data_IF_593581291057
#
_entry.id   IF_593581291057
#
_cell.length_a   1.000
_cell.length_b   1.000
_cell.length_c   1.000
_cell.angle_alpha   90.00
_cell.angle_beta   90.00
_cell.angle_gamma   90.00
#
_symmetry.space_group_name_H-M   'P 1'
#
loop_
_entity.id
_entity.type
_entity.pdbx_description
1 polymer ?
#
# COMPACT_ATOMS: atom_id res chain seq x y z
N UNK A 1 55.54 16.11 -11.42
CA UNK A 1 54.00 15.61 -11.56
C UNK A 1 53.46 14.52 -10.88
N UNK A 2 52.96 14.72 -9.85
CA UNK A 2 52.57 13.41 -9.46
C UNK A 2 51.38 13.17 -9.89
N UNK A 3 51.52 12.01 -10.69
CA UNK A 3 49.94 10.93 -10.71
C UNK A 3 49.74 11.08 -9.86
N UNK A 4 48.33 11.68 -9.17
CA UNK A 4 47.11 11.40 -7.91
C UNK A 4 46.37 10.24 -9.37
N UNK A 5 47.08 8.64 -9.39
CA UNK A 5 45.50 7.99 -9.78
C UNK A 5 45.08 7.43 -8.44
N UNK A 6 43.77 7.68 -8.01
CA UNK A 6 43.37 7.78 -6.92
C UNK A 6 42.77 6.58 -7.54
N UNK A 7 43.30 5.49 -6.63
CA UNK A 7 42.70 3.85 -7.27
C UNK A 7 41.22 3.80 -7.09
N UNK A 8 39.87 3.06 -7.87
CA UNK A 8 39.09 3.21 -8.03
C UNK A 8 38.51 2.41 -6.29
N UNK A 9 37.83 3.06 -5.58
CA UNK A 9 37.56 2.45 -4.35
C UNK A 9 36.59 1.51 -4.90
N UNK A 10 36.79 0.47 -3.89
CA UNK A 10 36.13 -1.24 -4.63
C UNK A 10 34.43 -0.35 -4.15
N UNK A 11 33.58 -0.39 -5.01
CA UNK A 11 31.98 0.09 -5.07
C UNK A 11 31.66 -1.12 -3.68
N UNK A 12 31.12 -0.58 -2.81
CA UNK A 12 30.35 -1.76 -1.85
C UNK A 12 28.88 -0.86 -2.05
N UNK A 13 28.21 -2.11 -1.97
CA UNK A 13 26.76 -2.08 -2.63
C UNK A 13 25.92 -1.70 -0.97
N UNK A 14 25.09 -1.14 -0.81
CA UNK A 14 23.98 -1.49 0.64
C UNK A 14 22.54 -0.83 0.14
N UNK A 15 21.50 -1.42 0.27
CA UNK A 15 20.36 -1.63 -0.12
C UNK A 15 19.50 -0.66 1.06
N UNK A 16 18.44 -0.04 1.06
CA UNK A 16 17.72 0.89 1.92
C UNK A 16 16.01 0.55 1.40
N UNK A 17 15.23 0.16 1.97
CA UNK A 17 14.21 -0.65 1.71
C UNK A 17 13.12 0.95 2.36
N UNK A 18 12.45 1.30 1.79
CA UNK A 18 11.35 3.02 2.29
C UNK A 18 10.30 2.54 2.37
N UNK A 19 10.00 2.46 3.68
CA UNK A 19 8.95 2.12 4.70
C UNK A 19 7.80 3.70 3.92
N UNK A 20 6.73 3.54 4.27
CA UNK A 20 5.87 4.84 3.84
C UNK A 20 5.58 5.23 5.35
N UNK A 21 5.46 4.37 6.23
CA UNK A 21 5.57 4.94 7.90
C UNK A 21 3.62 4.43 8.23
N UNK A 22 4.13 4.03 9.66
CA UNK A 22 2.40 4.30 9.90
C UNK A 22 2.30 4.63 11.99
N UNK A 23 1.38 5.41 12.42
CA UNK A 23 1.60 5.49 13.59
C UNK A 23 0.53 4.51 14.23
N UNK A 24 0.55 2.78 13.36
CA UNK A 24 0.02 1.93 13.92
C UNK A 24 1.71 1.37 14.44
N UNK A 25 1.40 0.83 15.48
CA UNK A 25 2.78 0.25 15.98
C UNK A 25 2.99 -1.14 15.53
N UNK A 26 1.95 -1.85 15.03
CA UNK A 26 2.01 -3.39 14.43
C UNK A 26 2.54 -2.96 13.24
N UNK A 27 2.15 -2.46 12.37
CA UNK A 27 2.14 -2.13 11.15
C UNK A 27 4.16 -1.74 10.80
N UNK A 28 4.63 -0.99 11.86
CA UNK A 28 5.77 -0.69 11.87
C UNK A 28 6.78 -1.78 12.77
N UNK A 29 6.47 -2.62 13.16
CA UNK A 29 7.37 -3.85 13.89
C UNK A 29 6.62 -4.79 12.30
N UNK A 30 5.90 -4.85 11.99
CA UNK A 30 5.75 -5.81 10.83
C UNK A 30 6.50 -5.84 9.64
N UNK A 31 6.42 -4.13 9.57
CA UNK A 31 7.99 -3.83 8.14
C UNK A 31 9.21 -3.96 8.54
N UNK A 32 9.46 -3.64 9.99
CA UNK A 32 10.48 -3.83 10.35
C UNK A 32 11.30 -5.69 10.16
N UNK A 33 10.38 -6.54 10.98
CA UNK A 33 10.23 -7.89 10.83
C UNK A 33 10.47 -8.63 9.42
N UNK A 34 10.01 -8.07 8.37
CA UNK A 34 9.79 -8.50 7.31
C UNK A 34 11.56 -7.67 6.28
N UNK A 35 11.79 -6.45 6.98
CA UNK A 35 12.99 -6.00 6.52
C UNK A 35 14.20 -7.02 6.98
N UNK A 36 13.73 -7.54 8.40
CA UNK A 36 14.83 -9.00 8.94
C UNK A 36 14.61 -9.97 8.71
N UNK A 37 13.62 -10.36 7.57
CA UNK A 37 13.51 -11.93 6.71
C UNK A 37 14.44 -11.32 5.42
N UNK A 38 14.37 -10.44 4.76
CA UNK A 38 15.27 -9.83 3.62
C UNK A 38 16.48 -9.71 3.62
N UNK A 39 17.38 -9.46 4.97
CA UNK A 39 18.54 -9.03 5.36
C UNK A 39 19.53 -10.64 4.86
N UNK A 40 19.31 -11.60 5.44
CA UNK A 40 19.91 -12.80 5.02
C UNK A 40 19.91 -13.15 3.42
N UNK A 41 18.92 -12.67 2.63
CA UNK A 41 18.54 -13.32 1.41
C UNK A 41 19.42 -11.80 0.40
N UNK A 42 19.74 -10.84 1.14
CA UNK A 42 20.98 -9.91 0.31
C UNK A 42 22.31 -9.65 1.04
N UNK A 43 22.57 -10.57 1.62
CA UNK A 43 23.75 -11.32 2.25
C UNK A 43 24.41 -11.17 0.92
N UNK A 44 26.16 -10.49 1.33
CA UNK A 44 26.93 -9.44 2.23
C UNK A 44 26.46 -8.08 2.07
N UNK A 45 25.47 -7.81 0.89
CA UNK A 45 24.94 -5.99 0.94
C UNK A 45 24.38 -6.04 2.48
N UNK A 46 24.87 -4.75 3.24
CA UNK A 46 23.97 -4.23 4.00
C UNK A 46 22.77 -3.47 3.61
N UNK A 47 21.93 -3.73 4.87
CA UNK A 47 20.06 -3.58 4.47
C UNK A 47 20.10 -2.79 5.76
N UNK A 48 19.55 -1.36 5.35
CA UNK A 48 18.84 -0.58 6.39
C UNK A 48 17.29 -0.49 6.02
N UNK A 49 16.61 0.28 6.29
CA UNK A 49 15.38 0.31 6.13
C UNK A 49 14.86 2.09 6.93
N UNK A 50 14.45 2.64 5.98
CA UNK A 50 13.36 4.05 6.99
C UNK A 50 12.01 4.52 6.29
N UNK A 51 11.58 5.48 7.17
CA UNK A 51 10.15 5.40 6.68
C UNK A 51 10.10 7.21 6.34
N UNK A 52 8.92 7.55 5.21
CA UNK A 52 8.76 8.40 4.78
C UNK A 52 8.14 9.85 5.85
N UNK A 53 7.25 8.99 6.89
CA UNK A 53 6.71 9.47 7.47
C UNK A 53 6.15 9.01 8.97
N UNK A 54 5.54 9.24 9.78
CA UNK A 54 4.96 8.87 11.13
C UNK A 54 5.44 7.81 11.65
N UNK A 55 6.97 7.41 11.56
CA UNK A 55 7.71 6.54 12.10
C UNK A 55 9.00 6.61 12.52
N UNK A 56 10.13 6.11 13.20
CA UNK A 56 11.45 6.06 12.65
C UNK A 56 12.30 4.56 12.62
N UNK A 57 13.23 4.61 12.24
CA UNK A 57 13.70 5.63 11.75
C UNK A 57 13.57 5.96 10.54
N UNK A 58 13.89 7.78 9.94
CA UNK A 58 13.68 8.23 8.69
C UNK A 58 14.83 8.06 7.57
N UNK A 59 13.95 8.19 6.16
CA UNK A 59 15.01 7.66 5.35
C UNK A 59 16.47 8.15 5.29
N UNK A 60 16.61 9.34 5.89
CA UNK A 60 18.11 9.84 5.96
C UNK A 60 18.49 9.50 6.98
N UNK A 61 18.03 8.80 8.18
CA UNK A 61 18.82 7.98 9.24
C UNK A 61 19.13 6.83 9.09
N UNK A 62 18.50 5.90 7.57
CA UNK A 62 18.87 4.95 7.47
C UNK A 62 20.04 4.98 6.30
N UNK A 63 19.96 5.76 5.58
CA UNK A 63 20.93 6.43 4.60
C UNK A 63 21.96 6.59 5.20
N UNK A 64 21.93 7.42 6.01
CA UNK A 64 24.11 7.47 7.34
C UNK A 64 23.91 6.49 7.46
N UNK A 65 23.12 5.61 8.22
CA UNK A 65 23.90 3.90 8.69
C UNK A 65 24.49 3.17 8.07
N UNK A 66 23.99 3.02 6.18
CA UNK A 66 24.78 2.83 5.74
C UNK A 66 25.99 3.44 4.99
N UNK A 67 26.10 4.63 4.83
CA UNK A 67 27.31 5.63 4.92
C UNK A 67 28.47 5.13 6.10
N UNK A 68 28.18 5.06 7.26
CA UNK A 68 28.62 4.65 8.22
C UNK A 68 29.03 3.42 8.49
N UNK A 69 28.77 2.60 7.94
CA UNK A 69 29.17 1.30 7.52
C UNK A 69 29.98 0.75 6.30
N UNK A 70 30.49 2.03 5.64
CA UNK A 70 31.04 2.45 4.36
C UNK A 70 30.42 2.16 2.96
N UNK A 71 29.52 2.13 2.86
CA UNK A 71 28.64 1.83 1.48
C UNK A 71 29.07 3.03 0.89
N UNK A 72 29.42 2.91 -0.17
CA UNK A 72 29.64 3.71 -1.30
C UNK A 72 28.70 3.44 -2.76
N UNK A 73 27.72 3.19 -2.69
CA UNK A 73 26.56 3.44 -3.44
C UNK A 73 25.21 2.60 -2.86
N UNK A 74 24.01 3.26 -2.98
CA UNK A 74 22.76 2.79 -2.51
C UNK A 74 21.90 1.86 -3.35
N UNK A 75 21.07 0.93 -3.17
CA UNK A 75 19.98 0.67 -3.96
C UNK A 75 18.76 0.80 -3.18
N UNK A 76 18.03 1.90 -3.12
CA UNK A 76 16.11 2.14 -2.33
C UNK A 76 15.50 1.37 -3.36
N UNK A 77 14.61 0.36 -2.68
CA UNK A 77 13.60 -0.47 -2.72
C UNK A 77 12.15 0.50 -2.22
N UNK A 78 11.81 1.14 -2.86
CA UNK A 78 10.13 1.50 -2.55
C UNK A 78 9.37 0.65 -1.97
N UNK A 79 8.83 0.45 -0.53
CA UNK A 79 8.07 -0.61 -0.13
C UNK A 79 6.54 -0.15 0.05
N UNK A 80 5.78 -0.37 -1.20
CA UNK A 80 4.95 0.50 -2.40
C UNK A 80 4.22 -0.53 -2.83
N UNK A 81 2.74 -0.93 -2.99
CA UNK A 81 2.06 -2.15 -3.79
C UNK A 81 2.19 -1.23 -4.90
N UNK A 82 1.98 -0.67 -5.12
CA UNK A 82 1.60 0.37 -6.84
C UNK A 82 2.29 1.74 -6.62
N UNK A 83 2.82 2.34 -7.94
CA UNK A 83 3.58 3.80 -7.57
C UNK A 83 2.25 4.57 -7.72
N UNK A 84 2.40 5.80 -7.07
CA UNK A 84 1.73 6.85 -7.00
C UNK A 84 2.25 7.57 -6.34
N UNK A 85 2.01 9.10 -5.74
CA UNK A 85 2.48 10.33 -5.03
C UNK A 85 3.73 10.20 -4.74
N UNK A 86 3.59 8.50 -3.62
CA UNK A 86 4.90 8.79 -2.81
C UNK A 86 6.21 7.98 -3.55
N UNK A 87 6.00 6.96 -3.99
CA UNK A 87 6.88 6.34 -4.98
C UNK A 87 7.54 7.10 -6.14
N UNK A 88 6.66 7.66 -6.71
CA UNK A 88 7.19 8.73 -8.01
C UNK A 88 7.50 9.99 -7.43
N UNK A 89 7.31 10.85 -6.39
CA UNK A 89 7.75 12.22 -6.38
C UNK A 89 8.13 11.73 -4.79
N UNK A 90 7.22 11.72 -3.37
CA UNK A 90 7.98 11.89 -2.78
C UNK A 90 9.40 11.27 -1.94
N UNK A 91 9.41 10.63 -1.84
CA UNK A 91 10.74 9.40 -1.59
C UNK A 91 12.15 9.75 -3.24
N UNK A 92 11.58 9.59 -4.22
CA UNK A 92 12.71 10.22 -5.20
C UNK A 92 12.84 11.89 -4.58
N UNK A 93 12.59 12.54 -4.18
CA UNK A 93 12.68 14.25 -3.67
C UNK A 93 14.16 13.93 -2.82
N UNK A 94 13.33 12.68 -1.37
CA UNK A 94 14.13 12.92 -0.55
C UNK A 94 15.69 12.01 -0.97
N UNK A 95 15.74 11.08 -1.55
CA UNK A 95 16.91 10.91 -2.22
C UNK A 95 18.00 11.41 -2.89
N UNK A 96 17.20 12.20 -3.90
CA UNK A 96 18.23 13.08 -4.83
C UNK A 96 18.49 14.23 -3.75
N UNK A 97 18.12 14.38 -2.42
CA UNK A 97 18.43 16.00 -1.94
C UNK A 97 19.54 15.22 -0.96
N UNK A 98 19.35 14.03 -0.17
CA UNK A 98 20.32 13.05 0.28
C UNK A 98 21.55 13.12 -0.62
N UNK A 99 22.17 12.43 -1.40
CA UNK A 99 22.59 12.41 -2.55
C UNK A 99 23.29 13.84 -3.27
N UNK A 100 22.38 15.54 -3.55
CA UNK A 100 23.29 16.17 -3.77
C UNK A 100 24.02 16.91 -2.45
N UNK A 101 23.70 16.35 -1.25
CA UNK A 101 24.36 16.75 -0.02
C UNK A 101 25.82 16.25 0.25
N UNK A 102 25.73 15.04 -0.07
CA UNK A 102 26.43 13.82 0.42
C UNK A 102 27.53 13.21 -0.41
N UNK A 103 26.91 13.62 -1.54
CA UNK A 103 27.86 12.47 -3.22
C UNK A 103 27.41 11.60 -2.75
N UNK A 104 26.81 10.69 -2.33
CA UNK A 104 26.31 9.41 -2.03
C UNK A 104 25.16 9.01 -3.63
N UNK A 105 26.11 8.69 -4.23
CA UNK A 105 24.95 7.89 -5.33
C UNK A 105 23.85 6.45 -4.98
N UNK A 106 22.75 6.98 -5.14
CA UNK A 106 21.50 5.92 -5.10
C UNK A 106 20.96 6.02 -6.53
N UNK A 107 20.54 4.35 -6.68
CA UNK A 107 20.10 3.71 -7.48
C UNK A 107 18.72 3.32 -7.09
N UNK A 108 17.29 4.36 -7.41
CA UNK A 108 15.98 4.03 -7.07
C UNK A 108 15.39 2.66 -8.04
N UNK A 109 15.04 1.87 -7.50
CA UNK A 109 14.40 0.40 -7.91
C UNK A 109 12.89 1.00 -7.93
N UNK A 110 12.08 0.06 -8.94
CA UNK A 110 10.59 0.04 -8.63
C UNK A 110 9.70 -0.66 -7.28
N UNK A 111 8.91 0.02 -7.68
CA UNK A 111 7.84 -0.89 -6.46
C UNK A 111 7.24 -2.24 -6.66
N UNK A 112 6.71 -2.82 -5.73
CA UNK A 112 6.65 -4.09 -5.42
C UNK A 112 5.74 -4.62 -6.69
N UNK A 113 4.78 -3.59 -7.34
CA UNK A 113 4.01 -4.00 -8.49
C UNK A 113 3.08 -5.27 -8.66
N UNK A 114 2.66 -5.23 -9.81
CA UNK A 114 1.56 -6.22 -10.32
C UNK A 114 2.68 -7.11 -10.82
N UNK A 115 3.45 -8.07 -10.24
CA UNK A 115 4.24 -9.31 -10.09
C UNK A 115 3.70 -10.63 -9.61
N UNK A 116 4.03 -11.48 -10.30
CA UNK A 116 3.90 -13.15 -10.18
C UNK A 116 3.92 -13.46 -8.86
N UNK A 117 5.44 -13.41 -7.72
CA UNK A 117 5.10 -13.90 -6.80
C UNK A 117 3.66 -13.00 -5.81
N UNK A 118 3.66 -11.54 -6.14
CA UNK A 118 2.75 -10.69 -5.34
C UNK A 118 1.04 -11.30 -5.54
N UNK A 119 1.19 -11.75 -6.82
CA UNK A 119 -0.24 -12.24 -6.93
C UNK A 119 -0.31 -13.47 -6.39
N UNK A 120 0.92 -14.46 -6.20
CA UNK A 120 0.86 -15.56 -5.76
C UNK A 120 0.90 -15.46 -4.24
N UNK A 121 0.72 -14.75 -3.62
CA UNK A 121 1.22 -14.37 -2.20
C UNK A 121 -0.13 -13.76 -1.92
N UNK A 122 -1.19 -13.42 -2.65
CA UNK A 122 -2.30 -12.90 -2.59
C UNK A 122 -3.69 -14.57 -2.85
N UNK A 123 -3.27 -15.24 -3.43
CA UNK A 123 -3.82 -16.76 -4.10
C UNK A 123 -3.49 -17.44 -3.03
N UNK A 124 -2.10 -17.00 -2.38
CA UNK A 124 -2.07 -18.14 -0.55
C UNK A 124 -3.24 -17.61 0.24
N UNK A 125 -3.42 -16.22 0.76
CA UNK A 125 -4.33 -15.44 1.49
C UNK A 125 -5.64 -16.10 0.90
N UNK A 126 -6.20 -16.24 -0.18
CA UNK A 126 -7.31 -16.77 -0.65
C UNK A 126 -7.44 -18.00 -0.65
N UNK A 127 -6.28 -18.74 -0.78
CA UNK A 127 -7.03 -20.42 -0.28
C UNK A 127 -6.57 -20.54 0.85
N UNK A 128 -5.84 -19.83 1.93
CA UNK A 128 -6.15 -19.96 3.13
C UNK A 128 -7.52 -19.64 3.89
N UNK A 129 -8.34 -18.68 3.11
CA UNK A 129 -9.53 -18.08 3.50
C UNK A 129 -10.67 -19.85 2.84
N UNK A 130 -10.51 -19.93 1.87
CA UNK A 130 -11.23 -21.33 1.38
C UNK A 130 -11.09 -22.49 2.34
N UNK A 131 -10.06 -22.87 2.50
CA UNK A 131 -9.45 -23.80 3.33
C UNK A 131 -10.10 -23.83 4.59
N UNK A 132 -10.46 -22.43 5.03
CA UNK A 132 -11.17 -22.25 6.59
C UNK A 132 -12.92 -22.33 6.39
N UNK A 133 -13.49 -22.33 5.11
CA UNK A 133 -14.71 -22.48 5.23
C UNK A 133 -15.50 -23.29 5.54
N UNK A 134 -16.42 -23.93 6.10
CA UNK A 134 -17.39 -25.06 6.36
C UNK A 134 -17.71 -25.93 5.31
N UNK A 135 -18.47 -25.26 4.24
CA UNK A 135 -19.40 -25.28 3.47
C UNK A 135 -18.71 -25.63 2.13
N UNK A 136 -19.07 -26.73 1.19
CA UNK A 136 -18.46 -27.25 -0.14
C UNK A 136 -19.04 -26.26 -1.13
N UNK A 137 -18.68 -24.99 -0.79
CA UNK A 137 -19.12 -23.77 -1.87
C UNK A 137 -17.95 -24.01 -3.32
N UNK A 138 -18.81 -24.37 -4.85
CA UNK A 138 -17.65 -24.33 -5.43
C UNK A 138 -17.32 -23.15 -6.13
N UNK A 139 -16.03 -22.88 -6.22
CA UNK A 139 -15.37 -21.61 -6.56
C UNK A 139 -15.89 -20.90 -7.82
N UNK A 140 -16.58 -21.63 -8.30
CA UNK A 140 -17.42 -20.74 -9.39
C UNK A 140 -18.63 -20.41 -8.89
N UNK A 141 -19.14 -21.03 -7.89
CA UNK A 141 -20.12 -20.00 -7.07
C UNK A 141 -19.70 -19.33 -5.89
N UNK A 142 -18.63 -18.88 -6.38
CA UNK A 142 -17.51 -18.00 -5.13
C UNK A 142 -17.49 -16.80 -6.16
N UNK A 143 -18.03 -15.31 -5.31
CA UNK A 143 -17.44 -14.16 -5.83
C UNK A 143 -16.33 -12.96 -4.94
N UNK A 144 -15.29 -13.63 -5.58
CA UNK A 144 -13.84 -12.49 -5.20
C UNK A 144 -13.89 -11.12 -5.31
N UNK A 145 -13.37 -10.63 -4.11
CA UNK A 145 -13.70 -9.41 -3.74
C UNK A 145 -12.17 -8.92 -3.78
N UNK A 146 -11.49 -8.09 -4.16
CA UNK A 146 -10.38 -7.51 -3.80
C UNK A 146 -10.13 -6.13 -3.44
N UNK A 147 -9.81 -5.86 -2.01
CA UNK A 147 -9.95 -4.49 -1.61
C UNK A 147 -8.76 -3.68 -1.76
N UNK A 148 -8.31 -2.70 -3.05
CA UNK A 148 -6.93 -1.50 -2.65
C UNK A 148 -7.54 -0.53 -1.55
N UNK A 149 -6.12 -0.25 -1.61
CA UNK A 149 -5.78 1.60 -0.66
C UNK A 149 -7.26 2.49 -1.75
N UNK A 150 -6.72 2.65 -3.09
CA UNK A 150 -7.31 3.32 -3.50
C UNK A 150 -6.15 4.70 -4.09
N UNK A 151 -6.33 5.81 -4.97
CA UNK A 151 -5.39 6.37 -5.21
C UNK A 151 -5.91 7.44 -6.13
N UNK A 152 -5.42 8.71 -6.27
CA UNK A 152 -5.53 9.70 -6.92
C UNK A 152 -4.67 9.41 -8.32
N UNK A 153 -4.35 8.35 -8.84
CA UNK A 153 -3.43 7.99 -9.65
C UNK A 153 -4.58 6.96 -9.82
N UNK A 154 -4.69 6.64 -11.58
CA UNK A 154 -5.57 6.37 -12.00
C UNK A 154 -4.59 4.98 -12.40
N UNK A 155 -3.08 4.88 -12.76
CA UNK A 155 -2.21 3.71 -12.96
C UNK A 155 -2.01 2.88 -11.58
N UNK A 156 -2.17 3.36 -10.22
CA UNK A 156 -2.47 2.29 -9.18
C UNK A 156 -3.86 1.58 -9.25
N UNK A 157 -4.89 2.68 -9.48
CA UNK A 157 -5.92 1.98 -9.42
C UNK A 157 -6.70 0.60 -10.08
N UNK A 158 -5.79 0.74 -11.57
CA UNK A 158 -5.75 -0.31 -12.82
C UNK A 158 -4.79 -1.58 -12.13
N UNK A 159 -4.18 -1.23 -11.52
CA UNK A 159 -2.89 -2.23 -10.86
C UNK A 159 -3.67 -3.53 -10.16
N UNK A 160 -4.48 -2.52 -9.28
CA UNK A 160 -5.27 -3.52 -8.43
C UNK A 160 -6.59 -3.97 -8.97
N UNK A 161 -7.13 -3.54 -9.68
CA UNK A 161 -8.25 -4.61 -10.77
C UNK A 161 -7.38 -5.56 -11.70
N UNK A 162 -6.22 -5.29 -11.82
CA UNK A 162 -5.22 -5.76 -12.68
C UNK A 162 -5.31 -7.20 -11.85
N UNK A 163 -4.97 -7.11 -10.68
CA UNK A 163 -4.38 -8.40 -9.75
C UNK A 163 -5.58 -9.05 -9.49
N UNK A 164 -7.18 -8.07 -9.35
CA UNK A 164 -7.93 -8.99 -9.20
C UNK A 164 -8.46 -9.87 -10.33
N UNK A 165 -8.35 -9.48 -11.63
CA UNK A 165 -8.75 -10.28 -12.89
C UNK A 165 -7.51 -11.53 -12.62
N UNK A 166 -6.09 -11.14 -12.58
CA UNK A 166 -5.01 -12.41 -12.66
C UNK A 166 -5.72 -13.26 -11.62
N UNK A 167 -6.42 -13.34 -10.54
CA UNK A 167 -6.96 -14.26 -9.13
C UNK A 167 -8.32 -15.04 -10.03
N UNK A 168 -9.15 -13.72 -10.62
CA UNK A 168 -10.49 -14.46 -10.80
C UNK A 168 -10.68 -15.51 -11.90
N UNK A 169 -9.74 -15.63 -12.92
CA UNK A 169 -9.41 -16.00 -13.88
C UNK A 169 -8.21 -17.22 -13.61
N UNK A 170 -7.65 -17.33 -12.73
CA UNK A 170 -6.51 -18.22 -12.12
C UNK A 170 -7.01 -19.19 -10.82
N UNK A 171 -8.28 -18.62 -10.54
CA UNK A 171 -8.81 -19.67 -9.40
C UNK A 171 -9.45 -20.08 -10.14
N UNK A 172 -10.75 -19.29 -11.11
CA UNK A 172 -11.53 -20.10 -11.81
C UNK A 172 -12.90 -19.63 -10.65
N UNK A 173 -13.17 -18.14 -10.26
CA UNK A 173 -13.81 -17.41 -9.90
C UNK A 173 -14.98 -17.60 -10.80
N UNK A 174 -16.35 -17.79 -9.99
CA UNK A 174 -17.49 -16.79 -10.77
C UNK A 174 -17.80 -15.75 -11.65
N UNK A 175 -17.35 -15.20 -10.46
CA UNK A 175 -17.20 -13.53 -10.70
C UNK A 175 -15.63 -12.54 -9.47
N UNK A 176 -15.75 -11.61 -9.86
CA UNK A 176 -14.92 -10.99 -8.92
C UNK A 176 -14.92 -9.39 -9.45
N UNK A 177 -14.56 -8.40 -8.82
CA UNK A 177 -15.05 -7.20 -7.74
C UNK A 177 -14.04 -6.51 -7.90
N UNK A 178 -13.41 -5.59 -7.91
CA UNK A 178 -12.39 -4.59 -7.14
C UNK A 178 -13.10 -3.03 -6.31
N UNK A 179 -13.04 -3.18 -4.85
CA UNK A 179 -13.32 -2.09 -4.37
C UNK A 179 -12.30 -1.40 -3.33
N UNK A 180 -12.39 -0.55 -2.95
CA UNK A 180 -11.09 0.52 -2.52
C UNK A 180 -11.53 0.87 -0.93
N UNK A 181 -10.67 0.57 -0.05
CA UNK A 181 -11.12 1.60 1.62
C UNK A 181 -11.34 2.57 1.33
N UNK A 182 -11.12 3.69 0.35
CA UNK A 182 -10.52 5.57 0.46
C UNK A 182 -10.23 5.79 -0.72
N UNK A 183 -9.86 7.16 -0.94
CA UNK A 183 -9.20 8.12 -1.86
C UNK A 183 -10.15 7.86 -3.03
N UNK A 184 -10.50 6.48 -3.70
CA UNK A 184 -11.57 6.52 -5.12
C UNK A 184 -12.71 5.16 -4.36
N UNK A 185 -13.63 5.28 -5.92
CA UNK A 185 -15.13 4.10 -5.73
C UNK A 185 -14.48 3.02 -6.65
N UNK A 186 -15.15 2.15 -6.47
CA UNK A 186 -16.93 1.93 -4.91
C UNK A 186 -15.82 1.41 -3.95
N UNK A 187 -16.11 2.31 -3.00
CA UNK A 187 -16.04 1.90 -1.38
C UNK A 187 -16.26 0.18 -1.24
N UNK A 188 -16.08 -0.25 0.10
CA UNK A 188 -15.92 -1.48 0.58
C UNK A 188 -17.43 -1.68 0.52
N UNK A 189 -18.29 -1.08 2.08
CA UNK A 189 -19.33 -1.11 2.23
C UNK A 189 -20.04 -0.99 0.71
N UNK A 190 -20.38 0.59 -0.17
CA UNK A 190 -21.26 0.14 -1.07
C UNK A 190 -20.62 -0.58 -2.16
N UNK A 191 -19.72 -1.33 -2.08
CA UNK A 191 -19.29 -2.09 -3.32
C UNK A 191 -19.40 -3.60 -2.20
N UNK A 192 -19.42 -4.42 -1.64
CA UNK A 192 -20.29 -5.64 -0.92
C UNK A 192 -21.37 -5.64 -1.35
N UNK A 193 -22.49 -4.26 -0.88
CA UNK A 193 -23.91 -4.04 -1.17
C UNK A 193 -24.06 -4.10 -2.40
N UNK A 194 -23.51 -3.76 -3.45
CA UNK A 194 -23.70 -3.97 -4.85
C UNK A 194 -23.69 -5.85 -5.37
N UNK A 195 -22.27 -5.88 -4.89
CA UNK A 195 -21.91 -7.54 -5.32
C UNK A 195 -22.75 -8.70 -4.92
N UNK A 196 -23.51 -8.43 -3.66
CA UNK A 196 -24.01 -9.59 -3.34
C UNK A 196 -25.27 -9.75 -4.13
N UNK A 197 -26.07 -8.58 -4.80
CA UNK A 197 -26.89 -8.67 -5.68
C UNK A 197 -27.29 -9.06 -7.33
N UNK A 198 -25.93 -9.94 -7.09
CA UNK A 198 -25.54 -10.92 -8.55
C UNK A 198 -25.69 -12.47 -7.90
N UNK A 199 -26.09 -12.82 -6.95
CA UNK A 199 -26.45 -13.74 -5.69
C UNK A 199 -25.36 -14.81 -6.06
N UNK A 200 -24.27 -15.05 -6.01
CA UNK A 200 -23.48 -15.84 -5.76
C UNK A 200 -23.71 -15.81 -4.06
N UNK A 201 -23.45 -17.59 -3.95
CA UNK A 201 -23.34 -18.14 -2.38
C UNK A 201 -22.40 -17.79 -1.55
N UNK A 202 -21.55 -17.48 -1.75
CA UNK A 202 -20.03 -17.22 -1.52
C UNK A 202 -19.46 -16.09 -2.03
N UNK A 203 -19.18 -15.02 -1.17
CA UNK A 203 -18.33 -13.70 -1.50
C UNK A 203 -16.48 -13.74 -0.60
N UNK A 204 -15.64 -14.12 -0.84
CA UNK A 204 -14.30 -13.73 -0.33
C UNK A 204 -13.61 -12.60 -0.60
N UNK A 205 -13.13 -11.44 0.71
CA UNK A 205 -12.80 -10.15 0.43
C UNK A 205 -11.31 -10.99 1.15
N UNK A 206 -10.39 -10.11 0.33
CA UNK A 206 -8.68 -9.66 -0.11
C UNK A 206 -8.42 -8.43 0.47
N UNK A 207 -8.17 -7.97 1.71
CA UNK A 207 -7.66 -7.28 1.61
C UNK A 207 -5.57 -7.10 1.01
N UNK A 208 -5.50 -6.28 0.04
CA UNK A 208 -4.69 -6.25 -0.96
C UNK A 208 -3.84 -5.07 -0.46
N UNK A 209 -3.27 -5.91 0.57
CA UNK A 209 -2.27 -4.59 1.53
C UNK A 209 -1.14 -5.16 1.88
N UNK A 210 0.28 -4.18 2.33
CA UNK A 210 1.34 -5.57 2.89
C UNK A 210 1.24 -5.50 4.37
N UNK A 211 0.79 -3.94 5.00
CA UNK A 211 0.65 -4.65 7.04
C UNK A 211 -0.40 -4.47 7.26
N UNK A 212 -0.47 -4.52 8.85
CA UNK A 212 -2.19 -4.40 9.58
C UNK A 212 -1.97 -2.90 9.71
N UNK A 213 -3.13 -2.69 10.26
CA UNK A 213 -3.18 -0.95 10.48
C UNK A 213 -4.57 -0.83 10.50
N UNK A 214 -5.45 0.45 11.13
CA UNK A 214 -6.53 0.80 10.87
C UNK A 214 -7.26 0.66 9.83
N UNK A 215 -6.75 0.68 8.18
CA UNK A 215 -7.35 0.23 6.99
C UNK A 215 -7.90 -1.05 7.03
N UNK A 216 -7.20 -2.14 7.06
CA UNK A 216 -7.32 -3.32 7.25
C UNK A 216 -8.38 -4.08 8.36
N UNK A 217 -8.37 -3.41 9.24
CA UNK A 217 -9.47 -3.31 10.16
C UNK A 217 -10.70 -3.00 9.80
N UNK A 218 -11.07 -1.50 9.40
CA UNK A 218 -11.93 -1.37 8.70
C UNK A 218 -12.47 -2.24 7.58
N UNK A 219 -11.85 -2.25 6.78
CA UNK A 219 -12.17 -3.38 6.02
C UNK A 219 -13.03 -4.56 6.28
N UNK A 220 -12.52 -5.30 7.33
CA UNK A 220 -12.97 -6.03 8.39
C UNK A 220 -14.71 -5.79 8.54
N UNK A 221 -14.65 -4.15 9.40
CA UNK A 221 -15.89 -4.02 10.45
C UNK A 221 -17.18 -3.84 9.17
N UNK A 222 -16.37 -3.33 7.92
CA UNK A 222 -17.30 -3.21 6.82
C UNK A 222 -18.22 -4.46 6.43
N UNK A 223 -16.98 -5.64 5.89
CA UNK A 223 -17.53 -7.20 5.72
C UNK A 223 -18.45 -7.37 6.34
N UNK A 224 -18.52 -7.12 7.94
CA UNK A 224 -19.10 -8.01 9.17
C UNK A 224 -20.17 -7.53 9.07
N UNK A 225 -20.73 -6.14 9.18
CA UNK A 225 -22.22 -5.23 8.48
C UNK A 225 -22.41 -5.68 8.03
N UNK A 226 -22.14 -5.81 6.73
CA UNK A 226 -22.85 -6.28 4.94
C UNK A 226 -22.99 -7.82 5.47
N UNK A 227 -22.09 -8.51 6.24
CA UNK A 227 -22.70 -9.88 6.26
C UNK A 227 -23.62 -10.17 7.28
N UNK A 228 -23.79 -9.18 8.43
CA UNK A 228 -24.67 -9.11 8.81
C UNK A 228 -26.46 -9.42 8.68
N UNK A 229 -26.05 -7.75 7.53
CA UNK A 229 -27.15 -7.85 6.49
C UNK A 229 -27.97 -8.90 5.56
N UNK A 230 -26.81 -9.77 5.69
CA UNK A 230 -27.11 -11.10 4.37
C UNK A 230 -26.69 -12.38 4.77
N UNK A 231 -27.61 -12.76 5.65
CA UNK A 231 -27.25 -14.14 6.40
C UNK A 231 -27.27 -15.80 5.72
N UNK A 232 -28.02 -15.42 4.55
CA UNK A 232 -28.02 -16.79 3.07
C UNK A 232 -26.80 -16.34 2.25
N UNK A 233 -25.77 -15.40 2.41
CA UNK A 233 -24.47 -15.33 1.83
C UNK A 233 -23.31 -15.23 2.88
N UNK A 234 -22.52 -16.69 2.92
CA UNK A 234 -21.14 -16.69 3.78
C UNK A 234 -20.01 -15.60 2.46
N UNK A 235 -19.52 -14.80 4.00
CA UNK A 235 -18.55 -13.89 3.85
C UNK A 235 -17.25 -14.65 4.08
N UNK A 236 -16.48 -14.60 3.82
CA UNK A 236 -14.86 -14.90 4.71
C UNK A 236 -13.81 -13.93 3.94
N UNK A 237 -13.43 -13.76 5.31
CA UNK A 237 -12.15 -12.35 5.34
C UNK A 237 -10.85 -13.37 4.97
N UNK A 238 -10.17 -12.97 3.84
CA UNK A 238 -8.91 -13.34 4.00
C UNK A 238 -7.41 -12.26 4.60
N UNK A 239 -6.76 -13.12 4.86
CA UNK A 239 -5.66 -12.32 5.05
C UNK A 239 -5.05 -11.84 4.39
N UNK A 240 -4.45 -10.42 4.62
CA UNK A 240 -4.02 -9.47 3.89
C UNK A 240 -2.61 -9.93 3.48
N UNK A 241 -1.68 -9.47 2.75
CA UNK A 241 -0.15 -10.07 2.35
C UNK A 241 1.12 -10.15 3.42
N UNK A 242 0.81 -9.32 3.93
CA UNK A 242 1.93 -8.95 5.43
C UNK A 242 3.28 -9.68 4.96
N UNK A 243 3.89 -10.61 6.02
CA UNK A 243 5.27 -11.25 6.10
C UNK A 243 5.36 -12.32 5.07
N UNK A 244 4.75 -12.49 4.12
CA UNK A 244 4.24 -13.67 3.32
C UNK A 244 5.60 -14.00 2.42
N UNK A 245 6.41 -15.14 2.10
CA UNK A 245 7.62 -15.03 1.80
C UNK A 245 7.47 -14.70 0.22
N UNK A 246 6.84 -14.83 -0.17
CA UNK A 246 6.72 -14.15 -1.62
C UNK A 246 6.54 -12.90 -1.91
N UNK A 247 5.94 -12.03 -0.74
CA UNK A 247 6.29 -10.66 -0.84
C UNK A 247 8.12 -10.24 -0.48
N UNK A 248 8.68 -10.80 0.32
CA UNK A 248 10.02 -10.83 0.93
C UNK A 248 10.93 -11.19 -0.56
N UNK A 249 10.32 -12.47 -0.96
CA UNK A 249 11.45 -12.76 -2.37
C UNK A 249 11.16 -11.79 -3.60
N UNK A 250 9.78 -10.50 -3.65
CA UNK A 250 9.68 -9.76 -4.44
C UNK A 250 11.13 -8.81 -4.36
N UNK A 251 10.93 -8.43 -3.22
CA UNK A 251 11.75 -7.57 -2.66
C UNK A 251 12.87 -7.64 -3.16
N UNK A 252 13.42 -8.92 -3.15
CA UNK A 252 14.57 -9.70 -3.58
C UNK A 252 14.90 -9.26 -5.13
N UNK A 253 13.78 -9.53 -5.91
CA UNK A 253 14.32 -9.78 -7.55
C UNK A 253 13.93 -7.59 -7.86
N UNK A 254 13.24 -6.68 -6.82
CA UNK A 254 13.24 -5.46 -6.90
C UNK A 254 15.01 -5.18 -6.32
N UNK A 255 15.57 -5.77 -5.68
CA UNK A 255 17.40 -5.55 -5.56
C UNK A 255 17.95 -5.73 -7.04
N UNK A 256 17.44 -6.82 -7.58
CA UNK A 256 17.97 -7.51 -8.68
C UNK A 256 17.99 -6.96 -9.59
N UNK A 257 16.64 -6.44 -9.99
CA UNK A 257 16.74 -5.74 -10.93
C UNK A 257 17.40 -4.15 -11.11
N UNK A 258 17.66 -3.47 -10.11
CA UNK A 258 18.77 -2.68 -10.04
C UNK A 258 20.12 -2.79 -10.15
N UNK A 259 20.19 -3.76 -9.58
CA UNK A 259 21.67 -4.62 -10.04
C UNK A 259 21.81 -5.19 -11.42
N UNK A 260 20.90 -5.33 -12.41
CA UNK A 260 20.81 -5.52 -13.86
C UNK A 260 20.89 -4.28 -14.47
N UNK A 261 20.64 -3.25 -14.20
CA UNK A 261 20.19 -1.82 -14.57
C UNK A 261 18.95 -2.02 -15.56
N UNK A 262 17.82 -3.35 -14.84
CA UNK A 262 16.50 -3.38 -16.44
C UNK A 262 15.36 -2.81 -15.49
N UNK A 263 15.69 -2.44 -14.36
CA UNK A 263 14.53 -1.55 -13.69
C UNK A 263 13.52 -0.80 -14.54
N UNK A 264 12.17 -1.61 -15.21
CA UNK A 264 11.47 -0.90 -15.86
C UNK A 264 10.45 -0.23 -14.75
N UNK A 265 10.62 0.81 -14.42
CA UNK A 265 9.37 1.83 -14.10
C UNK A 265 8.37 1.97 -15.44
N UNK A 266 7.30 2.12 -14.77
CA UNK A 266 6.19 2.78 -15.52
C UNK A 266 5.89 3.97 -16.70
N UNK A 267 7.04 4.56 -16.22
CA UNK A 267 7.41 6.08 -16.83
C UNK A 267 6.38 6.23 -18.29
N UNK A 268 5.65 5.19 -19.09
CA UNK A 268 5.28 5.43 -20.40
C UNK A 268 3.86 6.01 -20.17
N UNK A 269 3.29 5.53 -18.63
CA UNK A 269 2.15 6.31 -18.33
C UNK A 269 2.14 6.97 -16.87
N UNK A 270 3.42 7.19 -16.89
CA UNK A 270 3.35 8.50 -15.56
C UNK A 270 3.21 9.52 -15.81
N UNK A 271 1.69 10.44 -15.56
CA UNK A 271 1.50 11.40 -15.65
C UNK A 271 1.78 12.86 -15.30
N UNK A 272 3.36 12.53 -14.71
CA UNK A 272 4.24 13.33 -14.10
C UNK A 272 4.88 13.61 -15.36
N UNK A 273 5.53 12.50 -16.25
CA UNK A 273 6.09 12.43 -17.36
C UNK A 273 5.59 12.53 -18.63
N UNK A 274 4.49 11.83 -18.62
CA UNK A 274 4.26 11.67 -19.89
C UNK A 274 2.50 12.43 -20.02
N UNK A 275 2.26 12.96 -21.04
CA UNK A 275 1.01 13.65 -21.34
C UNK A 275 -0.47 12.78 -21.34
N UNK A 276 -0.68 12.22 -19.98
CA UNK A 276 -2.09 11.46 -19.82
C UNK A 276 -3.07 12.09 -19.65
N UNK A 277 -4.50 11.60 -20.87
CA UNK A 277 -6.19 12.59 -21.04
C UNK A 277 -6.31 12.86 -19.19
N UNK A 278 -6.41 13.95 -19.28
CA UNK A 278 -7.40 14.38 -18.13
C UNK A 278 -6.43 14.78 -17.14
N UNK A 279 -4.84 14.77 -17.16
CA UNK A 279 -4.01 14.71 -16.34
C UNK A 279 -2.63 16.02 -17.10
N UNK A 280 -3.56 17.01 -17.95
CA UNK A 280 -2.75 17.46 -18.94
C UNK A 280 -1.65 18.48 -17.61
N UNK A 281 -2.19 19.09 -17.09
CA UNK A 281 -1.55 19.38 -15.72
C UNK A 281 -0.28 19.08 -15.22
N UNK A 282 -0.06 17.97 -14.90
CA UNK A 282 0.55 17.26 -14.11
C UNK A 282 1.87 17.19 -14.50
N UNK A 283 2.29 16.96 -16.03
CA UNK A 283 3.09 16.94 -16.45
C UNK A 283 4.19 18.01 -16.29
N UNK A 284 5.62 17.34 -16.23
CA UNK A 284 6.64 18.38 -16.08
C UNK A 284 6.77 19.15 -14.44
N UNK A 285 6.02 18.65 -13.70
CA UNK A 285 5.49 19.24 -12.32
C UNK A 285 7.01 18.90 -11.53
N UNK A 286 7.52 19.54 -10.85
CA UNK A 286 8.80 19.41 -9.43
C UNK A 286 8.41 18.32 -8.65
N UNK A 287 8.73 17.33 -9.05
CA UNK A 287 8.98 16.76 -7.61
C UNK A 287 9.60 17.37 -6.19
N UNK A 288 8.09 17.22 -5.46
CA UNK A 288 8.42 17.89 -4.39
C UNK A 288 7.79 17.19 -3.42
N UNK A 289 8.32 16.43 -2.02
CA UNK A 289 7.80 15.81 -0.91
C UNK A 289 6.96 16.73 0.08
N UNK A 290 5.67 15.99 0.22
CA UNK A 290 4.52 16.81 0.94
C UNK A 290 4.32 16.43 2.41
N UNK A 291 5.30 15.34 2.74
CA UNK A 291 5.26 15.13 3.87
C UNK A 291 6.32 15.55 4.97
N UNK A 292 7.14 16.44 4.35
CA UNK A 292 7.98 16.92 5.32
C UNK A 292 7.65 17.08 7.02
N UNK A 293 6.72 17.77 7.03
CA UNK A 293 5.55 17.91 8.36
C UNK A 293 5.73 16.80 9.20
N UNK A 294 5.37 16.13 9.08
CA UNK A 294 5.01 14.45 9.75
C UNK A 294 6.34 13.55 9.84
N UNK A 295 7.38 14.04 9.25
CA UNK A 295 8.20 13.05 9.21
C UNK A 295 8.77 13.34 10.60
N UNK A 296 9.09 11.75 11.07
CA UNK A 296 9.79 11.45 12.27
C UNK A 296 8.58 11.86 13.39
N UNK A 297 7.41 11.75 13.13
CA UNK A 297 6.69 12.05 13.90
C UNK A 297 5.92 10.61 15.12
N UNK A 298 6.24 10.36 16.03
CA UNK A 298 6.33 9.08 16.24
C UNK A 298 5.79 8.52 17.32
N UNK A 299 4.24 9.62 17.48
CA UNK A 299 3.13 9.57 18.63
C UNK A 299 2.59 8.11 18.25
N UNK A 300 2.75 6.56 19.05
CA UNK A 300 2.18 5.82 18.74
C UNK A 300 1.05 5.38 19.13
N UNK A 301 0.28 4.65 18.47
CA UNK A 301 -1.40 4.15 18.86
C UNK A 301 -1.00 3.20 19.91
N UNK A 302 -0.94 3.06 21.30
CA UNK A 302 -1.26 2.11 22.44
C UNK A 302 -2.46 1.16 22.22
N UNK A 303 -3.96 1.45 22.22
CA UNK A 303 -5.11 1.00 22.47
C UNK A 303 -5.52 0.15 21.92
N UNK A 304 -4.34 -0.87 21.04
CA UNK A 304 -4.30 -2.39 20.70
C UNK A 304 -3.46 -3.17 20.69
N UNK A 305 -3.43 -4.07 21.30
CA UNK A 305 -2.16 -5.07 21.71
C UNK A 305 -1.56 -5.99 20.97
N UNK A 306 -2.65 -6.63 19.89
CA UNK A 306 -1.86 -8.07 19.28
C UNK A 306 -2.81 -7.61 17.63
N UNK A 307 -3.39 -6.91 17.70
CA UNK A 307 -3.98 -6.85 15.91
C UNK A 307 -4.76 -5.30 16.08
N UNK A 308 -4.30 -4.75 14.70
CA UNK A 308 -5.48 -3.46 14.52
C UNK A 308 -6.26 -3.48 15.08
N UNK A 309 -7.76 -3.05 16.06
CA UNK A 309 -8.58 -3.74 16.08
C UNK A 309 -9.62 -2.40 15.27
N UNK A 310 -9.17 -1.08 15.48
CA UNK A 310 -10.08 0.50 15.04
C UNK A 310 -10.01 1.11 16.12
N UNK A 311 -9.62 0.37 17.57
CA UNK A 311 -10.56 1.10 18.56
C UNK A 311 -10.41 2.77 18.87
N UNK A 312 -9.01 3.24 18.16
CA UNK A 312 -8.82 4.84 18.09
C UNK A 312 -10.17 5.68 17.30
N UNK A 313 -11.00 5.00 16.52
CA UNK A 313 -12.09 5.57 15.69
C UNK A 313 -13.07 5.22 16.56
N UNK A 314 -13.94 6.31 15.84
CA UNK A 314 -15.69 6.79 16.66
C UNK A 314 -16.31 5.50 16.92
N UNK A 315 -16.10 4.68 16.06
CA UNK A 315 -16.76 3.59 15.51
C UNK A 315 -16.11 2.05 16.03
N UNK A 316 -14.67 2.31 17.14
CA UNK A 316 -14.72 1.07 16.99
C UNK A 316 -15.03 0.11 17.98
N UNK A 317 -14.85 -0.92 18.49
CA UNK A 317 -14.90 -1.95 19.65
C UNK A 317 -14.22 -1.40 20.54
N UNK A 318 -14.74 -0.32 21.71
CA UNK A 318 -14.18 -0.32 22.70
C UNK A 318 -13.67 -1.55 23.70
N UNK A 319 -12.12 -1.47 24.13
CA UNK A 319 -11.86 -1.99 25.26
C UNK A 319 -11.52 -1.55 26.47
N UNK A 320 -12.49 -1.65 27.68
CA UNK A 320 -13.11 -0.72 28.64
C UNK A 320 -11.35 -0.44 29.70
N UNK A 321 -11.23 1.06 28.67
CA UNK A 321 -10.39 1.61 29.63
C UNK A 321 -10.33 2.89 29.13
N UNK A 322 -10.58 4.25 30.23
CA UNK A 322 -10.89 5.86 30.20
C UNK A 322 -10.53 6.04 28.88
N UNK A 323 -11.67 7.31 29.35
CA UNK A 323 -12.44 8.44 28.13
C UNK A 323 -11.22 9.67 27.97
N UNK A 324 -10.14 9.88 26.91
CA UNK A 324 -9.71 11.01 26.95
C UNK A 324 -10.13 11.71 24.99
N UNK A 325 -10.61 12.76 25.24
CA UNK A 325 -11.69 13.30 24.32
C UNK A 325 -9.85 14.23 23.39
N UNK A 326 -9.47 14.24 21.99
CA UNK A 326 -8.61 15.00 21.41
C UNK A 326 -9.45 15.00 19.84
N UNK A 327 -9.62 16.14 19.89
CA UNK A 327 -10.21 16.87 18.46
C UNK A 327 -8.80 17.39 18.12
N UNK A 328 -8.65 16.60 16.57
CA UNK A 328 -7.27 17.24 15.73
C UNK A 328 -7.87 16.79 14.55
N UNK A 329 -7.98 18.09 14.17
CA UNK A 329 -8.09 18.69 12.93
C UNK A 329 -6.89 18.53 12.11
N UNK A 330 -6.61 17.73 11.32
CA UNK A 330 -5.27 17.96 10.50
C UNK A 330 -6.45 18.16 8.83
N UNK A 331 -5.87 19.10 8.11
CA UNK A 331 -5.96 19.27 6.54
C UNK A 331 -4.95 19.11 6.02
N UNK A 332 -4.89 17.82 5.06
CA UNK A 332 -4.34 17.28 4.37
C UNK A 332 -4.51 17.66 3.09
N UNK A 333 -4.00 18.82 1.86
CA UNK A 333 -3.93 19.09 1.33
C UNK A 333 -3.66 18.36 0.01
N UNK A 334 -4.19 17.37 -0.95
CA UNK A 334 -3.51 16.68 -1.82
C UNK A 334 -4.39 17.70 -3.24
N UNK A 335 -3.20 17.34 -4.04
CA UNK A 335 -3.47 17.79 -5.22
C UNK A 335 -4.69 17.95 -5.37
N UNK A 336 -5.87 18.47 -5.95
CA UNK A 336 -7.22 18.34 -6.22
C UNK A 336 -7.01 17.52 -7.23
N UNK A 337 -7.63 16.22 -7.30
CA UNK A 337 -8.50 15.17 -8.23
C UNK A 337 -9.22 15.53 -9.51
N UNK A 338 -9.44 15.50 -10.71
CA UNK A 338 -10.15 15.79 -11.53
C UNK A 338 -11.31 15.07 -10.90
N UNK A 339 -12.71 16.10 -10.81
CA UNK A 339 -14.03 15.65 -10.45
C UNK A 339 -13.95 15.04 -8.90
N UNK A 340 -12.79 15.42 -7.49
CA UNK A 340 -12.99 15.43 -6.85
C UNK A 340 -14.33 15.82 -6.02
N UNK A 341 -15.10 16.46 -6.76
CA UNK A 341 -16.85 17.17 -6.54
C UNK A 341 -17.87 15.66 -7.08
N UNK A 342 -17.59 15.22 -8.10
CA UNK A 342 -18.74 13.95 -7.94
C UNK A 342 -19.21 13.37 -6.92
N UNK A 343 -20.64 13.08 -7.68
CA UNK A 343 -21.62 13.08 -6.55
C UNK A 343 -21.02 11.02 -5.83
N UNK A 344 -20.66 10.41 -6.35
CA UNK A 344 -20.26 8.89 -5.99
C UNK A 344 -18.76 9.10 -6.11
N UNK A 345 -18.23 10.31 -5.87
CA UNK A 345 -16.55 10.40 -6.07
C UNK A 345 -16.16 10.11 -4.34
N UNK A 346 -14.56 10.40 -4.23
CA UNK A 346 -14.11 10.32 -3.32
C UNK A 346 -14.39 11.21 -2.20
N UNK A 347 -15.65 11.43 -1.34
CA UNK A 347 -15.64 12.16 -0.10
C UNK A 347 -15.33 10.82 0.55
N UNK A 348 -13.75 11.23 1.47
CA UNK A 348 -13.59 10.11 2.49
C UNK A 348 -14.85 10.80 3.74
N UNK A 349 -15.24 9.39 3.96
CA UNK A 349 -16.15 9.24 5.36
C UNK A 349 -16.40 10.91 6.35
N UNK A 350 -17.13 11.76 5.65
CA UNK A 350 -17.80 12.68 6.50
C UNK A 350 -18.92 12.23 7.14
N UNK A 351 -19.05 12.26 8.55
CA UNK A 351 -19.79 11.98 9.35
C UNK A 351 -21.29 12.76 9.17
N UNK A 352 -21.99 12.86 7.89
CA UNK A 352 -23.46 13.41 7.52
C UNK A 352 -24.00 12.60 6.51
N UNK A 353 -24.64 11.56 6.28
CA UNK A 353 -25.45 10.91 5.93
C UNK A 353 -26.80 12.13 6.02
N UNK A 354 -26.42 13.21 5.33
CA UNK A 354 -28.04 14.01 5.38
C UNK A 354 -28.79 13.49 3.95
N UNK A 355 -29.74 12.85 4.65
CA UNK A 355 -30.61 12.01 3.41
C UNK A 355 -31.00 12.80 2.01
N UNK A 356 -31.37 11.74 0.97
CA UNK A 356 -32.22 12.23 0.25
C UNK A 356 -31.72 13.26 -1.18
N UNK A 357 -30.85 12.66 -2.27
CA UNK A 357 -31.36 12.87 -3.60
C UNK A 357 -32.30 11.71 -4.10
N UNK A 358 -33.05 12.01 -4.43
CA UNK A 358 -34.29 10.70 -5.60
C UNK A 358 -32.91 10.81 -6.82
N UNK A 359 -32.66 9.46 -7.23
CA UNK A 359 -32.39 9.25 -8.55
C UNK A 359 -33.63 9.37 -9.36
N UNK A 360 -33.78 10.53 -10.82
CA UNK A 360 -35.07 9.96 -11.18
C UNK A 360 -34.97 8.81 -11.92
N UNK A 361 -35.83 7.69 -11.98
CA UNK A 361 -36.39 6.62 -12.69
C UNK A 361 -36.35 7.05 -13.87
N UNK A 362 -35.62 6.94 -14.88
CA UNK A 362 -35.84 6.64 -16.30
C UNK A 362 -36.68 5.45 -17.31
N UNK A 363 -37.62 5.77 -17.98
CA UNK A 363 -38.98 5.06 -17.80
C UNK A 363 -38.76 3.40 -18.79
#
# INVERSE_FOLDING_TARGET
>A
MADFQAEPSVERLGVLICGHGSRNRLAVEEFAQMVEQLRPKLAPMPVEHGYLEFAQPILREGLESLRQQGVTKVLAIPAMLFAAGHAKNDIPSVLNTYTAETGLPIDYGRELGVDRLMVAAAGSRVQEALHRASDDIPVSETLLVVVGRGSSDPDANSNVAKVTRMLVEGFGFGWGETVYSGVTFPLVDPGLRHVVRLGFRRIVVVPYFLFSGVLVSRIRQHTDLVAADYPDVEFLSAGYLGQHPMVVDTFRERVDEVLRGDTAMNCSLCKYRAQVLGFEQDVGRAQESHHHHVEGLAESCTLCERECTGACQPNGVPLEAHSHEHEHEHGHHHPPYPHAEHPLGPLTLSQTSKASKDFPRNP
#
